data_IF_748901245188
#
_entry.id   IF_748901245188
#
_cell.length_a   1.000
_cell.length_b   1.000
_cell.length_c   1.000
_cell.angle_alpha   90.00
_cell.angle_beta   90.00
_cell.angle_gamma   90.00
#
_symmetry.space_group_name_H-M   'P 1'
#
loop_
_entity.id
_entity.type
_entity.pdbx_description
1 polymer ?
#
# COMPACT_ATOMS: atom_id res chain seq x y z
N UNK A 1 -7.73 14.46 2.07
CA UNK A 1 -8.58 13.79 1.85
C UNK A 1 -8.03 13.44 0.04
N UNK A 2 -7.66 14.31 -0.73
CA UNK A 2 -6.93 14.16 -1.97
C UNK A 2 -6.23 12.51 -1.89
N UNK A 3 -4.98 12.51 -0.93
CA UNK A 3 -3.57 11.73 -0.97
C UNK A 3 -4.23 10.69 -0.35
N UNK A 4 -5.74 10.42 0.45
CA UNK A 4 -6.33 9.02 1.07
C UNK A 4 -7.02 8.41 -0.04
N UNK A 5 -7.32 9.39 -1.29
CA UNK A 5 -8.30 8.53 -2.35
C UNK A 5 -7.68 8.38 -3.56
N UNK A 6 -6.36 8.94 -3.26
CA UNK A 6 -4.93 8.11 -4.51
C UNK A 6 -4.21 6.91 -3.81
N UNK A 7 -4.46 6.88 -2.47
CA UNK A 7 -4.37 5.43 -1.59
C UNK A 7 -4.95 4.53 -2.02
N UNK A 8 -6.19 4.70 -1.73
CA UNK A 8 -7.00 3.65 -1.69
C UNK A 8 -7.42 3.24 -3.30
N UNK A 9 -7.30 3.96 -4.00
CA UNK A 9 -7.60 4.07 -5.57
C UNK A 9 -6.53 2.92 -5.86
N UNK A 10 -5.17 2.96 -5.63
CA UNK A 10 -3.87 2.56 -5.94
C UNK A 10 -4.35 1.06 -5.02
N UNK A 11 -5.10 0.86 -4.05
CA UNK A 11 -5.27 -0.38 -3.35
C UNK A 11 -6.15 -1.40 -3.99
N UNK A 12 -7.14 -0.71 -4.59
CA UNK A 12 -8.28 -1.07 -5.24
C UNK A 12 -7.71 -1.61 -6.55
N UNK A 13 -6.93 -1.22 -7.42
CA UNK A 13 -6.56 -1.27 -8.38
C UNK A 13 -5.80 -2.78 -8.20
N UNK A 14 -4.60 -3.00 -6.77
CA UNK A 14 -3.59 -3.93 -6.40
C UNK A 14 -5.10 -5.04 -6.68
N UNK A 15 -5.69 -4.99 -5.65
CA UNK A 15 -6.67 -5.81 -5.33
C UNK A 15 -7.18 -6.62 -6.08
N UNK A 16 -8.19 -5.70 -7.19
CA UNK A 16 -9.12 -6.09 -8.24
C UNK A 16 -7.40 -7.25 -9.22
N UNK A 17 -6.51 -6.46 -9.58
CA UNK A 17 -5.62 -7.05 -10.64
C UNK A 17 -5.24 -8.53 -9.89
N UNK A 18 -4.88 -8.86 -8.14
CA UNK A 18 -4.45 -9.91 -8.08
C UNK A 18 -5.93 -10.92 -7.52
N UNK A 19 -7.08 -10.40 -7.25
CA UNK A 19 -7.82 -11.23 -7.07
C UNK A 19 -9.06 -11.19 -7.63
N UNK A 20 -9.20 -10.69 -8.51
CA UNK A 20 -10.18 -10.74 -9.67
C UNK A 20 -11.29 -9.26 -9.48
N UNK A 21 -11.65 -8.87 -10.69
CA UNK A 21 -12.54 -7.27 -10.11
C UNK A 21 -13.89 -7.46 -9.49
N UNK A 22 -14.32 -8.41 -8.93
CA UNK A 22 -15.50 -8.69 -8.29
C UNK A 22 -15.48 -8.70 -7.11
N UNK A 23 -16.03 -8.27 -6.55
CA UNK A 23 -16.02 -8.11 -4.37
C UNK A 23 -16.69 -9.24 -4.23
N UNK A 24 -17.12 -9.81 -4.75
CA UNK A 24 -18.05 -11.36 -4.06
C UNK A 24 -17.30 -12.36 -4.20
N UNK A 25 -16.00 -12.47 -5.11
CA UNK A 25 -15.55 -13.36 -4.95
C UNK A 25 -13.54 -12.75 -5.01
N UNK A 26 -13.38 -11.52 -4.55
CA UNK A 26 -12.22 -10.89 -3.84
C UNK A 26 -12.96 -10.53 -2.48
N UNK A 27 -12.53 -11.18 -1.17
CA UNK A 27 -12.74 -10.43 0.18
C UNK A 27 -11.61 -9.08 0.48
N UNK A 28 -10.47 -9.36 -0.33
CA UNK A 28 -9.79 -8.25 -0.38
C UNK A 28 -9.87 -6.39 -0.93
N UNK A 29 -10.42 -7.05 -1.74
CA UNK A 29 -11.64 -5.90 -2.66
C UNK A 29 -12.95 -5.38 -1.82
N UNK A 30 -13.73 -6.19 -0.89
CA UNK A 30 -14.79 -6.00 -0.53
C UNK A 30 -14.48 -4.90 0.55
N UNK A 31 -13.14 -5.66 1.01
CA UNK A 31 -12.69 -4.72 2.70
C UNK A 31 -12.48 -3.51 1.88
N UNK A 32 -11.64 -2.79 1.31
CA UNK A 32 -11.30 -1.65 0.08
C UNK A 32 -12.34 -1.22 -0.19
N UNK A 33 -13.73 -1.48 -0.57
CA UNK A 33 -14.72 -0.63 -1.06
C UNK A 33 -15.32 -0.05 -0.09
N UNK A 34 -15.38 -1.15 1.06
CA UNK A 34 -16.14 -0.57 2.28
C UNK A 34 -15.81 0.58 3.13
N UNK A 35 -14.37 0.34 3.12
CA UNK A 35 -13.25 1.35 3.75
C UNK A 35 -13.46 3.11 2.32
N UNK A 36 -13.09 2.85 1.23
CA UNK A 36 -13.80 3.83 0.58
C UNK A 36 -15.34 4.30 0.41
N UNK A 37 -16.22 3.58 1.07
CA UNK A 37 -17.26 3.71 1.49
C UNK A 37 -17.32 4.83 2.59
N UNK A 38 -16.69 4.32 3.92
CA UNK A 38 -16.43 5.03 4.79
C UNK A 38 -15.65 6.28 4.72
N UNK A 39 -14.72 6.36 4.08
CA UNK A 39 -13.65 8.17 3.58
C UNK A 39 -14.65 8.95 2.66
N UNK A 40 -16.11 8.51 2.34
CA UNK A 40 -16.74 9.14 1.21
C UNK A 40 -16.40 9.34 0.12
N UNK A 41 -16.08 8.75 -0.90
CA UNK A 41 -14.85 8.54 -1.77
C UNK A 41 -15.99 8.25 -2.82
N UNK A 42 -16.42 8.78 -3.82
CA UNK A 42 -17.51 8.77 -4.78
C UNK A 42 -17.34 7.34 -5.76
N UNK A 43 -18.17 6.88 -5.84
CA UNK A 43 -18.24 5.58 -6.26
C UNK A 43 -17.90 5.40 -7.83
N UNK A 44 -17.92 6.56 -8.66
CA UNK A 44 -17.08 6.46 -10.05
C UNK A 44 -15.53 6.60 -9.91
N UNK A 45 -15.11 7.00 -8.41
CA UNK A 45 -13.78 7.08 -8.34
C UNK A 45 -13.37 4.82 -8.37
N UNK A 46 -14.30 4.40 -7.50
CA UNK A 46 -14.05 2.83 -6.86
C UNK A 46 -14.00 2.51 -8.38
N UNK A 47 -15.01 2.30 -9.22
CA UNK A 47 -15.40 1.98 -9.95
C UNK A 47 -14.41 1.92 -11.31
N UNK A 48 -13.56 3.29 -11.25
CA UNK A 48 -12.59 3.36 -12.57
C UNK A 48 -11.21 2.85 -12.03
N UNK A 49 -11.06 2.70 -10.57
CA UNK A 49 -9.95 1.98 -10.19
C UNK A 49 -10.02 0.48 -9.89
N UNK A 50 -11.12 -0.18 -10.30
CA UNK A 50 -11.60 -1.64 -10.56
C UNK A 50 -11.17 -1.75 -12.02
N UNK A 51 -12.02 -0.80 -13.04
CA UNK A 51 -11.89 -0.89 -14.45
C UNK A 51 -10.40 -0.78 -14.66
N UNK A 52 -9.38 0.01 -13.91
CA UNK A 52 -7.91 0.35 -14.34
C UNK A 52 -7.24 -0.98 -14.16
N UNK A 53 -7.97 -1.97 -13.28
CA UNK A 53 -6.94 -3.22 -12.67
C UNK A 53 -7.48 -4.22 -14.13
N UNK A 54 -8.14 -3.97 -15.11
CA UNK A 54 -8.37 -4.93 -15.89
C UNK A 54 -8.09 -4.60 -17.41
N UNK A 55 -7.35 -3.17 -17.19
CA UNK A 55 -6.43 -2.76 -18.38
C UNK A 55 -5.07 -3.10 -18.54
N UNK A 56 -5.09 -3.58 -19.46
CA UNK A 56 -2.85 -4.05 -19.89
C UNK A 56 -2.44 -2.93 -19.78
N UNK A 57 -2.28 -2.03 -19.61
CA UNK A 57 -1.41 -0.92 -20.16
C UNK A 57 -0.94 -0.27 -18.66
N UNK A 58 -1.71 -0.48 -17.56
CA UNK A 58 -1.87 0.02 -16.39
C UNK A 58 -0.45 -0.22 -15.20
N UNK A 59 0.00 0.43 -15.52
CA UNK A 59 2.02 -0.09 -14.74
C UNK A 59 2.04 -0.75 -13.19
N UNK A 60 2.60 -1.58 -13.08
CA UNK A 60 2.51 -2.86 -12.50
C UNK A 60 2.81 -2.61 -11.08
N UNK A 61 1.99 -2.34 -10.31
CA UNK A 61 2.20 -2.08 -8.98
C UNK A 61 1.71 -3.26 -8.13
N UNK A 62 3.34 -2.98 -7.54
CA UNK A 62 3.76 -3.94 -6.48
C UNK A 62 3.82 -3.57 -4.91
N UNK A 63 3.18 -4.14 -4.15
CA UNK A 63 3.45 -3.88 -2.58
C UNK A 63 5.20 -4.20 -2.19
N UNK A 64 5.43 -3.36 -1.60
CA UNK A 64 6.78 -3.65 -1.05
C UNK A 64 6.62 -3.29 0.58
N UNK A 65 7.46 -4.08 1.56
CA UNK A 65 7.46 -3.75 2.57
C UNK A 65 9.01 -3.51 2.57
N UNK A 66 9.36 -1.99 3.07
CA UNK A 66 10.58 -1.93 3.83
C UNK A 66 10.83 -1.64 5.37
N UNK A 67 11.99 -1.84 5.59
CA UNK A 67 12.18 -2.08 7.31
C UNK A 67 13.41 -1.43 7.84
N UNK A 68 13.83 -0.22 8.68
CA UNK A 68 14.76 0.51 9.34
C UNK A 68 14.65 0.89 10.71
N UNK A 69 15.49 1.68 11.27
CA UNK A 69 15.61 1.92 12.40
C UNK A 69 15.59 3.63 11.71
N UNK A 70 14.72 4.58 12.98
CA UNK A 70 14.87 5.96 12.75
C UNK A 70 15.95 6.16 14.52
N UNK A 71 16.05 7.44 14.24
CA UNK A 71 16.49 7.86 15.77
C UNK A 71 16.12 7.16 16.60
N UNK A 72 17.00 7.06 17.76
CA UNK A 72 17.19 6.42 19.05
C UNK A 72 16.36 4.86 19.08
N UNK A 73 16.89 4.51 17.87
CA UNK A 73 16.53 2.57 17.61
C UNK A 73 15.07 2.53 17.76
N UNK A 74 14.27 3.63 16.90
CA UNK A 74 12.85 3.06 16.83
C UNK A 74 12.01 2.54 15.35
N UNK A 75 12.03 1.40 15.67
CA UNK A 75 12.16 0.27 14.53
C UNK A 75 10.41 0.89 13.68
N UNK A 76 11.11 0.62 12.72
CA UNK A 76 10.02 1.40 11.22
C UNK A 76 9.55 0.51 10.17
N UNK A 77 8.33 -0.23 10.21
CA UNK A 77 8.09 -0.93 8.97
C UNK A 77 6.90 0.17 8.18
N UNK A 78 7.74 0.38 6.64
CA UNK A 78 6.99 0.96 5.69
C UNK A 78 6.25 -0.12 4.46
N UNK A 79 5.19 0.42 4.65
CA UNK A 79 4.36 -0.91 3.88
C UNK A 79 3.84 0.69 2.62
N UNK A 80 4.27 0.02 1.05
CA UNK A 80 3.98 0.53 -0.02
C UNK A 80 3.75 -0.15 -1.33
N UNK A 81 2.83 1.17 -1.58
CA UNK A 81 2.53 0.38 -3.22
C UNK A 81 2.89 1.23 -4.09
N UNK A 82 4.28 0.61 -4.97
CA UNK A 82 4.52 1.09 -6.10
C UNK A 82 4.82 0.34 -7.57
N UNK A 83 5.18 0.73 -8.15
CA UNK A 83 4.92 0.76 -10.06
C UNK A 83 6.79 1.26 -10.17
N UNK A 84 7.66 1.63 -9.14
CA UNK A 84 8.34 1.65 -9.33
C UNK A 84 9.73 1.11 -8.21
N UNK A 85 9.88 -0.08 -7.37
CA UNK A 85 10.64 -0.15 -6.53
C UNK A 85 11.66 0.26 -6.33
N UNK A 86 12.85 0.30 -7.44
CA UNK A 86 13.96 1.30 -7.15
C UNK A 86 13.98 2.77 -6.80
N UNK A 87 12.97 3.56 -7.89
CA UNK A 87 12.75 4.92 -7.03
C UNK A 87 12.41 4.99 -5.48
N UNK A 88 10.98 3.94 -5.48
CA UNK A 88 11.08 4.13 -3.99
C UNK A 88 12.00 3.83 -2.77
N UNK A 89 12.42 2.46 -3.29
CA UNK A 89 13.84 2.31 -2.32
C UNK A 89 15.05 3.73 -1.97
N UNK A 90 14.99 3.90 -3.41
CA UNK A 90 15.81 5.13 -3.25
C UNK A 90 15.24 6.31 -2.15
N UNK A 91 13.96 6.95 -2.50
CA UNK A 91 12.99 7.88 -1.80
C UNK A 91 13.41 7.09 -0.31
N UNK A 92 13.18 6.29 0.14
CA UNK A 92 12.90 5.50 1.43
C UNK A 92 14.10 5.96 1.95
N UNK A 93 14.90 4.89 1.73
CA UNK A 93 16.82 5.53 2.45
C UNK A 93 16.46 6.98 2.33
N UNK A 94 16.75 8.02 1.27
CA UNK A 94 16.75 9.06 1.10
C UNK A 94 16.25 10.28 2.86
N UNK A 95 15.23 9.60 2.64
CA UNK A 95 14.23 10.32 4.32
C UNK A 95 15.06 9.49 5.23
N UNK A 96 15.07 8.33 5.43
CA UNK A 96 15.96 7.78 6.55
C UNK A 96 17.01 8.38 6.96
N UNK A 97 18.14 8.41 6.11
CA UNK A 97 19.38 8.92 6.15
C UNK A 97 19.06 10.01 6.28
N UNK A 98 18.26 11.34 6.38
CA UNK A 98 18.26 12.52 6.19
C UNK A 98 17.92 13.02 7.53
N UNK A 99 17.04 12.02 8.67
CA UNK A 99 16.61 12.09 9.59
C UNK A 99 17.21 11.34 10.82
N UNK A 100 18.71 10.73 10.61
CA UNK A 100 19.22 10.39 11.46
C UNK A 100 19.11 9.01 11.40
N UNK A 101 18.10 7.93 10.76
CA UNK A 101 17.83 6.99 10.70
C UNK A 101 18.46 5.85 9.69
N UNK A 102 18.57 4.40 9.35
CA UNK A 102 18.91 3.86 8.72
C UNK A 102 17.84 2.71 7.99
N UNK A 103 17.79 2.60 6.54
CA UNK A 103 17.14 1.47 5.84
C UNK A 103 17.68 0.07 6.26
N UNK A 104 16.98 -0.80 6.84
CA UNK A 104 17.39 -1.79 7.26
C UNK A 104 17.40 -3.09 5.85
N UNK A 105 17.53 -4.38 6.01
CA UNK A 105 17.25 -5.14 5.59
C UNK A 105 15.62 -6.14 5.60
N UNK A 106 15.26 -6.74 4.43
CA UNK A 106 14.15 -7.49 4.88
C UNK A 106 14.17 -8.29 5.76
N UNK A 107 13.02 -8.67 6.96
CA UNK A 107 13.16 -9.43 7.84
C UNK A 107 13.81 -8.97 9.16
N UNK A 108 14.53 -7.72 9.04
CA UNK A 108 15.41 -7.43 10.04
C UNK A 108 14.12 -6.99 11.61
N UNK A 109 12.97 -6.62 11.57
CA UNK A 109 11.90 -6.25 12.46
C UNK A 109 10.76 -7.74 12.37
N UNK A 110 11.06 -8.64 11.68
CA UNK A 110 10.22 -9.80 12.08
C UNK A 110 9.92 -10.24 13.04
N UNK A 111 11.30 -10.04 14.48
CA UNK A 111 11.02 -10.74 15.56
C UNK A 111 10.06 -9.68 16.52
N UNK A 112 10.20 -8.40 15.83
CA UNK A 112 9.48 -6.70 16.64
C UNK A 112 8.31 -6.84 16.37
N UNK A 113 7.28 -6.94 15.50
CA UNK A 113 6.30 -6.79 14.72
C UNK A 113 5.13 -7.87 14.53
N UNK A 114 4.26 -7.79 15.03
CA UNK A 114 2.91 -9.02 14.76
C UNK A 114 2.27 -8.80 13.49
N UNK A 115 2.08 -9.27 12.45
CA UNK A 115 1.40 -8.97 11.46
C UNK A 115 -0.71 -9.41 12.42
N UNK A 116 -1.19 -8.58 12.58
CA UNK A 116 -2.34 -8.01 12.89
C UNK A 116 -3.73 -8.15 12.10
N UNK A 117 -4.86 -8.62 12.65
CA UNK A 117 -6.28 -7.64 11.65
C UNK A 117 -6.73 -6.72 12.87
N UNK A 118 -6.98 -6.09 12.31
CA UNK A 118 -7.60 -4.65 13.58
C UNK A 118 -9.04 -4.21 13.10
N UNK A 119 -10.17 -4.06 13.47
CA UNK A 119 -11.17 -4.18 13.21
C UNK A 119 -11.72 -2.99 13.82
N UNK A 120 -12.10 -1.83 13.04
CA UNK A 120 -12.80 -0.39 13.77
C UNK A 120 -14.42 -0.28 13.08
#
# INVERSE_FOLDING_TARGET
MARVFTKLGKQITIAAREGGPDPDTNPRLRVLIQQAKKENMPKENVERAIKKATDKDVSDYKEMVYEGYGPFGIAMVVETATDNPTRTVANVRSYFNKHGGSLGTSGSLEFLFDHKCVFR
#
